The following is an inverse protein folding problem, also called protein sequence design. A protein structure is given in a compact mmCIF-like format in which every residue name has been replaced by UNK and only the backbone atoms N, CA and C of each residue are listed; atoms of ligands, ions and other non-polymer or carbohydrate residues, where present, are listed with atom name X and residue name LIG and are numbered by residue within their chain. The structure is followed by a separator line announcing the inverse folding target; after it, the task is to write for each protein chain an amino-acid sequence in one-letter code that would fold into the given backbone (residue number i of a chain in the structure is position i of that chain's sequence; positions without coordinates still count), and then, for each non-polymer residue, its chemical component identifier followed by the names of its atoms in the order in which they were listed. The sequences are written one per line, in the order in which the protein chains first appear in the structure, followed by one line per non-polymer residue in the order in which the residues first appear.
data_IF_151717192266
#
_entry.id   IF_151717192266
#
_cell.length_a   1.000
_cell.length_b   1.000
_cell.length_c   1.000
_cell.angle_alpha   90.00
_cell.angle_beta   90.00
_cell.angle_gamma   90.00
#
_symmetry.space_group_name_H-M   'P 1'
#
loop_
_entity.id
_entity.type
_entity.pdbx_description
1 polymer ?
#
# COMPACT_ATOMS: atom_id res chain seq x y z
N UNK A 1 -56.01 -10.81 -29.12
CA UNK A 1 -55.13 -10.74 -27.89
C UNK A 1 -53.83 -11.92 -28.05
N UNK A 2 -53.84 -13.04 -28.74
CA UNK A 2 -52.69 -14.43 -28.48
C UNK A 2 -51.64 -12.82 -29.52
N UNK A 3 -51.72 -12.32 -30.73
CA UNK A 3 -50.51 -12.19 -31.59
C UNK A 3 -50.11 -10.96 -31.14
N UNK A 4 -50.58 -9.57 -30.06
CA UNK A 4 -49.96 -8.96 -29.55
C UNK A 4 -48.96 -9.51 -28.16
N UNK A 5 -49.32 -10.61 -27.89
CA UNK A 5 -48.27 -11.24 -26.51
C UNK A 5 -46.92 -11.67 -27.41
N UNK A 6 -47.25 -12.18 -28.76
CA UNK A 6 -46.30 -13.12 -29.45
C UNK A 6 -45.23 -11.89 -30.12
N UNK A 7 -45.55 -10.14 -30.27
CA UNK A 7 -45.33 -9.24 -31.06
C UNK A 7 -44.41 -8.53 -29.69
N UNK A 8 -44.86 -8.77 -28.77
CA UNK A 8 -44.18 -8.06 -27.57
C UNK A 8 -43.25 -8.81 -26.81
N UNK A 9 -43.52 -10.47 -27.03
CA UNK A 9 -42.01 -10.94 -26.52
C UNK A 9 -41.09 -11.43 -27.62
N UNK A 10 -41.46 -11.01 -29.35
CA UNK A 10 -40.06 -10.70 -30.14
C UNK A 10 -39.44 -9.67 -30.13
N UNK A 11 -40.38 -8.69 -29.30
CA UNK A 11 -39.29 -6.92 -29.61
C UNK A 11 -38.36 -7.36 -28.38
N UNK A 12 -38.90 -7.84 -27.11
CA UNK A 12 -38.32 -7.88 -25.80
C UNK A 12 -36.98 -8.79 -25.78
N UNK A 13 -37.22 -9.86 -26.85
CA UNK A 13 -35.85 -10.53 -27.32
C UNK A 13 -34.78 -10.14 -27.88
N UNK A 14 -35.22 -9.04 -29.12
CA UNK A 14 -34.53 -8.43 -29.90
C UNK A 14 -34.03 -7.32 -28.78
N UNK A 15 -34.20 -6.92 -27.94
CA UNK A 15 -33.88 -5.84 -27.14
C UNK A 15 -32.69 -6.63 -26.34
N UNK A 16 -32.72 -7.48 -25.84
CA UNK A 16 -32.17 -8.30 -25.17
C UNK A 16 -30.89 -9.05 -25.66
N UNK A 17 -30.83 -9.18 -26.96
CA UNK A 17 -30.06 -9.70 -27.81
C UNK A 17 -29.38 -8.58 -28.01
N UNK A 18 -29.81 -7.09 -28.33
CA UNK A 18 -29.25 -6.09 -28.79
C UNK A 18 -28.36 -5.52 -27.26
N UNK A 19 -28.86 -5.68 -26.19
CA UNK A 19 -28.15 -5.65 -24.99
C UNK A 19 -27.06 -6.72 -24.47
N UNK A 20 -27.03 -7.94 -25.37
CA UNK A 20 -26.02 -9.00 -25.03
C UNK A 20 -25.06 -9.09 -26.08
N UNK A 21 -24.68 -8.06 -27.17
CA UNK A 21 -23.62 -8.43 -28.24
C UNK A 21 -22.54 -9.11 -27.15
N UNK A 22 -21.83 -10.45 -27.55
CA UNK A 22 -20.63 -10.95 -27.51
C UNK A 22 -19.55 -10.43 -27.92
N UNK A 23 -19.74 -9.47 -28.69
CA UNK A 23 -18.81 -8.85 -29.65
C UNK A 23 -18.17 -7.49 -29.01
N UNK A 24 -16.89 -7.28 -28.25
CA UNK A 24 -16.35 -6.14 -28.22
C UNK A 24 -16.01 -5.76 -29.11
N UNK A 25 -16.89 -4.61 -29.84
CA UNK A 25 -16.87 -3.55 -30.74
C UNK A 25 -15.71 -3.34 -30.92
N UNK A 26 -15.61 -2.27 -32.21
CA UNK A 26 -14.24 -1.80 -32.83
C UNK A 26 -12.53 -1.82 -31.47
N UNK A 27 -12.03 -2.88 -31.56
CA UNK A 27 -11.18 -2.74 -30.66
C UNK A 27 -9.50 -2.08 -30.77
N UNK A 28 -9.64 -1.72 -32.31
CA UNK A 28 -8.83 -1.46 -32.55
C UNK A 28 -8.46 0.31 -32.05
N UNK A 29 -7.19 -0.06 -31.67
CA UNK A 29 -6.67 1.54 -30.94
C UNK A 29 -6.65 3.02 -31.47
N UNK A 30 -7.16 3.65 -31.51
CA UNK A 30 -7.44 4.91 -32.11
C UNK A 30 -5.80 5.79 -32.04
N UNK A 31 -5.30 5.57 -30.81
CA UNK A 31 -3.68 6.06 -31.19
C UNK A 31 -2.72 4.85 -30.39
N UNK A 32 -1.76 5.10 -31.75
CA UNK A 32 -0.39 4.19 -30.87
C UNK A 32 0.35 4.43 -30.44
N UNK A 33 1.04 4.21 -29.37
CA UNK A 33 1.91 4.12 -28.58
C UNK A 33 3.36 3.59 -28.87
N UNK A 34 4.60 4.63 -29.30
CA UNK A 34 5.71 4.20 -29.11
C UNK A 34 6.24 3.30 -28.13
N UNK A 35 6.10 3.27 -26.95
CA UNK A 35 6.45 2.92 -25.65
C UNK A 35 5.71 2.89 -24.53
N UNK A 36 5.49 2.37 -23.35
CA UNK A 36 4.95 2.10 -22.38
C UNK A 36 6.37 2.60 -21.04
N UNK A 37 5.51 3.92 -20.67
CA UNK A 37 6.42 3.97 -19.07
C UNK A 37 5.73 4.13 -17.89
N UNK A 38 6.08 3.57 -17.06
CA UNK A 38 5.11 3.35 -16.09
C UNK A 38 5.64 3.78 -14.80
N UNK A 39 4.81 4.61 -13.61
CA UNK A 39 5.55 5.03 -12.34
C UNK A 39 4.57 4.58 -11.25
N UNK A 40 5.29 4.23 -9.85
CA UNK A 40 4.24 4.28 -9.01
C UNK A 40 4.73 3.17 -8.16
N UNK A 41 3.90 2.11 -7.61
CA UNK A 41 4.04 1.23 -6.47
C UNK A 41 4.11 0.06 -6.60
N UNK A 42 3.79 -0.47 -5.85
CA UNK A 42 3.64 -2.46 -6.07
C UNK A 42 2.69 -2.44 -6.51
N UNK A 43 1.60 -1.48 -6.83
CA UNK A 43 0.22 -2.05 -7.66
C UNK A 43 0.98 -2.27 -8.95
N UNK A 44 2.00 -1.54 -9.97
CA UNK A 44 2.80 -1.66 -11.26
C UNK A 44 3.72 -1.79 -11.36
N UNK A 45 4.15 -2.41 -10.00
CA UNK A 45 5.70 -2.95 -10.08
C UNK A 45 5.78 -4.53 -10.93
N UNK A 46 6.88 -4.19 -12.05
CA UNK A 46 6.77 -5.91 -12.80
C UNK A 46 7.99 -6.62 -12.16
N UNK A 47 8.23 -6.26 -11.22
CA UNK A 47 9.50 -7.23 -10.83
C UNK A 47 10.42 -6.56 -10.27
N UNK A 48 10.55 -5.42 -9.51
CA UNK A 48 12.13 -4.40 -9.33
C UNK A 48 12.48 -5.04 -7.76
N UNK A 49 11.83 -6.42 -7.44
CA UNK A 49 12.56 -7.27 -6.17
C UNK A 49 12.52 -8.59 -6.70
N UNK A 50 12.20 -8.82 -8.09
CA UNK A 50 12.35 -10.47 -8.52
C UNK A 50 14.21 -10.88 -8.67
N UNK A 51 14.05 -11.05 -7.04
CA UNK A 51 16.10 -11.07 -7.12
C UNK A 51 16.30 -12.14 -5.55
N UNK A 52 17.38 -12.51 -5.80
CA UNK A 52 18.21 -13.11 -4.14
C UNK A 52 16.53 -13.90 -3.76
N UNK A 53 16.79 -14.23 -2.98
CA UNK A 53 15.22 -14.99 -2.17
C UNK A 53 13.99 -14.48 -2.37
N UNK A 54 13.72 -13.32 -2.77
CA UNK A 54 12.06 -13.28 -3.65
C UNK A 54 12.45 -14.17 -4.77
N UNK A 55 13.17 -14.32 -5.68
CA UNK A 55 13.20 -14.40 -6.64
C UNK A 55 13.43 -16.68 -6.63
N UNK A 56 13.65 -16.47 -5.64
CA UNK A 56 14.29 -18.15 -5.37
C UNK A 56 12.74 -18.97 -4.64
N UNK A 57 11.92 -17.75 -4.37
CA UNK A 57 10.39 -18.12 -3.50
C UNK A 57 9.57 -17.83 -4.50
N UNK A 58 9.85 -17.94 -5.92
CA UNK A 58 8.78 -17.48 -7.28
C UNK A 58 7.83 -16.14 -6.81
N UNK A 59 8.13 -15.21 -6.43
CA UNK A 59 8.00 -13.83 -5.85
C UNK A 59 8.54 -12.94 -6.62
N UNK A 60 7.93 -11.84 -6.15
CA UNK A 60 8.79 -10.41 -7.28
C UNK A 60 7.80 -8.92 -7.47
N UNK A 61 6.30 -9.59 -8.21
CA UNK A 61 5.09 -8.99 -8.30
C UNK A 61 3.99 -9.08 -6.91
N UNK A 62 3.55 -7.90 -6.72
CA UNK A 62 2.39 -7.63 -5.87
C UNK A 62 0.98 -8.17 -6.54
N UNK A 63 0.96 -9.45 -6.89
CA UNK A 63 -0.14 -10.05 -7.66
C UNK A 63 -0.10 -11.70 -7.04
N UNK A 64 -1.01 -12.35 -7.68
CA UNK A 64 -0.70 -13.66 -7.41
C UNK A 64 0.60 -14.22 -8.08
N UNK A 65 1.02 -14.87 -7.18
CA UNK A 65 3.07 -15.31 -7.30
C UNK A 65 2.86 -16.44 -8.40
N UNK A 66 3.86 -16.08 -9.19
CA UNK A 66 4.01 -16.54 -10.41
C UNK A 66 2.97 -17.07 -11.39
N UNK A 67 3.20 -17.49 -12.47
CA UNK A 67 2.17 -18.31 -13.71
C UNK A 67 1.63 -19.33 -13.26
N UNK A 68 0.12 -19.35 -12.62
CA UNK A 68 -0.02 -20.44 -13.03
C UNK A 68 -1.44 -20.91 -14.16
N UNK A 69 -1.56 -20.17 -15.06
CA UNK A 69 -2.43 -20.86 -15.80
C UNK A 69 -2.32 -22.28 -16.30
N UNK A 70 -1.66 -22.89 -16.03
CA UNK A 70 -1.96 -24.57 -16.04
C UNK A 70 -3.18 -25.08 -14.68
N UNK A 71 -3.49 -24.11 -14.01
CA UNK A 71 -4.57 -24.63 -13.02
C UNK A 71 -5.66 -23.30 -13.92
N UNK A 72 -5.52 -22.48 -13.91
CA UNK A 72 -6.55 -21.69 -14.63
C UNK A 72 -6.33 -20.81 -15.40
N UNK A 73 -6.74 -20.58 -16.82
CA UNK A 73 -6.10 -19.66 -17.54
C UNK A 73 -5.94 -18.07 -17.11
N UNK A 74 -6.53 -17.62 -16.48
CA UNK A 74 -6.51 -15.97 -15.80
C UNK A 74 -5.70 -16.05 -14.77
N UNK A 75 -5.30 -17.28 -14.43
CA UNK A 75 -3.48 -16.99 -13.34
C UNK A 75 -2.71 -17.01 -14.08
N UNK A 76 -2.47 -15.68 -14.62
CA UNK A 76 -0.98 -15.11 -15.30
C UNK A 76 -0.38 -14.72 -14.56
N UNK A 77 -0.28 -13.66 -13.31
CA UNK A 77 0.75 -13.85 -12.62
C UNK A 77 0.92 -12.19 -13.13
N UNK A 78 0.31 -11.54 -14.11
CA UNK A 78 0.60 -10.43 -14.86
C UNK A 78 0.09 -9.43 -13.54
N UNK A 79 0.93 -8.15 -14.16
CA UNK A 79 0.16 -6.76 -13.39
C UNK A 79 -0.73 -6.20 -14.16
N UNK A 80 -1.48 -5.20 -13.76
CA UNK A 80 -2.35 -4.56 -14.80
C UNK A 80 -1.32 -3.80 -15.81
N UNK A 81 -0.08 -3.38 -15.49
CA UNK A 81 0.73 -2.36 -16.49
C UNK A 81 1.37 -3.33 -18.16
N UNK A 82 1.43 -5.04 -17.36
CA UNK A 82 1.72 -5.80 -18.39
C UNK A 82 0.64 -6.55 -19.41
N UNK A 83 -0.77 -6.22 -18.85
CA UNK A 83 -1.78 -6.31 -19.23
C UNK A 83 -2.03 -5.09 -20.68
N UNK A 84 -1.84 -3.86 -20.11
CA UNK A 84 -2.00 -2.65 -20.78
C UNK A 84 -0.94 -2.69 -22.04
N UNK A 85 0.48 -3.38 -21.81
CA UNK A 85 1.61 -3.05 -22.33
C UNK A 85 1.00 -4.35 -23.70
N UNK A 86 0.42 -5.61 -23.57
CA UNK A 86 0.02 -6.24 -23.95
C UNK A 86 -0.98 -5.73 -25.13
N UNK A 87 -2.08 -5.36 -24.49
CA UNK A 87 -3.73 -4.57 -25.00
C UNK A 87 -3.06 -3.20 -26.00
N UNK A 88 -1.68 -2.77 -25.91
CA UNK A 88 -1.28 -1.69 -26.86
C UNK A 88 -0.39 -2.21 -27.59
N UNK A 89 -0.31 -3.62 -28.02
CA UNK A 89 0.89 -4.39 -29.04
C UNK A 89 2.38 -3.83 -28.54
N UNK A 90 2.51 -3.53 -27.36
CA UNK A 90 3.77 -2.87 -26.98
C UNK A 90 4.93 -4.01 -26.29
N UNK A 91 6.08 -3.53 -26.42
CA UNK A 91 6.98 -4.57 -25.68
C UNK A 91 6.64 -4.83 -24.00
N UNK A 92 6.49 -5.99 -23.48
CA UNK A 92 6.30 -6.52 -21.90
C UNK A 92 7.28 -5.82 -20.82
N UNK A 93 6.46 -4.95 -19.87
CA UNK A 93 7.42 -4.01 -19.09
C UNK A 93 8.28 -5.05 -18.47
N UNK A 94 9.82 -4.23 -18.38
CA UNK A 94 11.03 -4.86 -17.28
C UNK A 94 11.19 -3.66 -16.51
N UNK A 95 11.52 -3.71 -14.95
CA UNK A 95 11.63 -3.15 -13.98
C UNK A 95 13.19 -2.67 -14.39
N UNK A 96 13.47 -1.15 -14.44
CA UNK A 96 14.26 -0.09 -14.62
C UNK A 96 15.38 -0.29 -13.33
N UNK A 97 14.84 -0.46 -12.70
CA UNK A 97 15.65 -1.05 -11.50
C UNK A 97 15.59 -2.32 -11.04
N UNK A 98 16.54 -3.31 -10.28
CA UNK A 98 16.00 -4.26 -8.94
C UNK A 98 17.33 -4.56 -8.06
N UNK A 99 16.56 -4.64 -7.14
CA UNK A 99 17.84 -4.92 -5.81
C UNK A 99 16.89 -5.23 -4.59
N UNK A 100 17.71 -5.42 -3.65
CA UNK A 100 17.33 -5.49 -2.61
C UNK A 100 18.49 -5.06 -1.60
N UNK A 101 18.03 -4.19 -0.42
CA UNK A 101 19.16 -3.87 0.70
C UNK A 101 18.31 -4.26 2.30
N UNK A 102 18.38 -5.50 2.53
CA UNK A 102 17.67 -6.50 3.25
C UNK A 102 18.64 -6.97 4.45
N UNK A 103 18.14 -8.00 4.96
CA UNK A 103 18.94 -8.97 5.24
C UNK A 103 19.92 -10.24 4.35
N UNK A 104 20.86 -10.27 4.91
CA UNK A 104 21.84 -11.18 3.88
C UNK A 104 21.57 -12.21 4.36
N UNK A 105 21.86 -12.91 4.94
CA UNK A 105 21.30 -14.41 5.45
C UNK A 105 19.80 -14.81 5.19
N UNK A 106 19.29 -14.03 4.55
CA UNK A 106 18.04 -14.73 4.06
C UNK A 106 17.91 -14.36 2.54
N UNK A 107 19.23 -13.75 1.70
CA UNK A 107 19.54 -13.59 0.41
C UNK A 107 18.61 -12.81 0.01
N UNK A 108 18.51 -11.73 1.24
CA UNK A 108 17.56 -10.35 0.39
C UNK A 108 18.65 -9.00 0.76
N UNK A 109 19.98 -9.02 0.68
CA UNK A 109 20.73 -8.48 0.42
C UNK A 109 21.38 -8.48 -1.25
N UNK A 110 20.87 -7.77 -2.01
CA UNK A 110 21.47 -7.81 -3.40
C UNK A 110 21.43 -6.64 -4.37
N UNK A 111 22.32 -5.90 -4.90
CA UNK A 111 22.77 -5.16 -5.38
C UNK A 111 22.01 -4.48 -6.63
N UNK A 112 21.63 -2.98 -5.95
CA UNK A 112 21.11 -2.56 -6.95
C UNK A 112 21.76 -2.49 -8.80
N UNK A 113 20.97 -2.77 -9.62
CA UNK A 113 21.34 -3.05 -10.91
C UNK A 113 20.00 -1.90 -11.89
N UNK A 114 20.60 -1.26 -12.16
CA UNK A 114 19.78 -0.01 -12.95
C UNK A 114 19.86 -0.69 -14.96
N UNK A 115 18.85 -0.95 -15.43
CA UNK A 115 18.03 -1.19 -16.33
C UNK A 115 17.93 -0.62 -17.86
N UNK A 116 19.06 -0.05 -18.43
CA UNK A 116 19.03 0.98 -19.51
C UNK A 116 18.05 0.98 -20.52
N UNK A 117 17.52 -0.23 -21.17
CA UNK A 117 16.30 -0.10 -21.86
C UNK A 117 14.80 -0.42 -20.93
N UNK A 118 14.90 -0.77 -20.30
CA UNK A 118 13.45 -0.85 -19.41
C UNK A 118 13.12 0.65 -18.96
N UNK A 119 11.47 0.22 -18.83
CA UNK A 119 11.17 1.70 -18.42
C UNK A 119 9.98 1.63 -17.73
N UNK A 120 9.80 0.68 -16.45
CA UNK A 120 9.03 0.23 -15.49
C UNK A 120 9.87 0.60 -14.34
N UNK A 121 9.70 1.65 -14.05
CA UNK A 121 10.30 2.30 -12.92
C UNK A 121 9.69 1.85 -11.01
N UNK A 122 8.14 1.73 -11.61
CA UNK A 122 7.64 1.35 -9.91
C UNK A 122 7.87 0.19 -9.40
N UNK A 123 8.02 0.53 -8.21
CA UNK A 123 8.60 0.23 -6.76
C UNK A 123 7.77 -0.29 -5.87
N UNK A 124 7.62 -1.51 -5.32
CA UNK A 124 6.48 -1.51 -4.37
C UNK A 124 7.30 -1.47 -2.96
N UNK A 125 6.35 -0.44 -1.98
CA UNK A 125 6.60 0.38 -1.14
C UNK A 125 6.83 2.09 -1.54
N UNK A 126 6.98 2.51 -2.88
CA UNK A 126 7.37 3.75 -2.94
C UNK A 126 5.94 4.36 -2.77
N UNK A 127 6.51 5.87 -2.51
CA UNK A 127 5.79 6.26 -1.49
C UNK A 127 5.76 8.05 -2.98
N UNK A 128 5.14 8.80 -2.55
CA UNK A 128 5.16 9.69 -4.00
C UNK A 128 6.10 10.54 -3.78
N UNK A 129 7.22 11.03 -2.18
CA UNK A 129 8.17 11.84 -2.32
C UNK A 129 9.17 10.96 -1.14
N UNK A 130 8.47 10.45 -0.07
CA UNK A 130 9.34 9.74 0.80
C UNK A 130 9.96 8.81 0.65
N UNK A 131 11.50 8.90 1.06
CA UNK A 131 12.30 7.20 0.43
C UNK A 131 11.85 6.33 1.62
N UNK A 132 10.99 6.71 2.48
CA UNK A 132 10.71 5.20 3.49
C UNK A 132 9.69 4.97 3.17
N UNK A 133 9.33 4.00 3.02
CA UNK A 133 7.64 3.56 2.55
C UNK A 133 7.51 2.12 3.57
N UNK A 134 6.75 1.27 3.18
CA UNK A 134 6.54 0.07 3.77
C UNK A 134 7.34 -1.08 2.94
N UNK A 135 7.96 -1.99 3.50
CA UNK A 135 8.57 -3.27 3.52
C UNK A 135 10.47 -2.36 3.47
N UNK A 136 10.62 -0.88 3.44
CA UNK A 136 11.66 -0.42 3.39
C UNK A 136 12.58 -0.75 4.86
N UNK A 137 14.05 -0.95 4.59
CA UNK A 137 15.05 -1.20 5.74
C UNK A 137 14.89 -0.65 6.99
N UNK A 138 14.41 0.88 7.16
CA UNK A 138 14.10 1.56 8.21
C UNK A 138 12.63 1.38 8.78
N UNK A 139 11.94 1.02 8.06
CA UNK A 139 10.35 0.23 8.98
C UNK A 139 10.89 -1.20 9.43
N UNK A 140 12.39 -1.60 9.40
CA UNK A 140 12.39 -2.30 10.57
C UNK A 140 12.32 -3.86 9.69
N UNK A 141 11.84 -3.89 8.20
CA UNK A 141 11.91 -5.03 7.72
C UNK A 141 12.77 -5.63 7.14
N UNK A 142 12.78 -7.15 7.62
CA UNK A 142 14.08 -7.79 6.54
C UNK A 142 13.73 -7.90 5.32
N UNK A 143 13.28 -7.23 4.20
CA UNK A 143 12.91 -7.85 2.99
C UNK A 143 14.11 -6.18 2.49
N UNK A 144 13.95 -5.72 2.62
CA UNK A 144 14.36 -3.96 2.91
C UNK A 144 14.46 -3.71 1.18
N UNK A 145 12.87 -3.26 1.05
CA UNK A 145 12.76 -2.82 -0.16
C UNK A 145 13.52 -1.55 -0.46
N UNK A 146 13.59 -1.30 -1.62
CA UNK A 146 14.48 0.05 -2.48
C UNK A 146 13.40 1.29 -2.07
N UNK A 147 12.31 1.22 -2.35
CA UNK A 147 11.06 2.12 -1.90
C UNK A 147 11.49 3.70 -2.84
N UNK A 148 11.98 3.79 -3.66
CA UNK A 148 12.47 4.58 -4.41
C UNK A 148 11.31 5.57 -4.70
N UNK A 149 11.32 7.18 -4.12
CA UNK A 149 9.65 7.47 -4.58
C UNK A 149 9.46 7.76 -5.90
N UNK A 150 8.42 8.16 -6.31
CA UNK A 150 7.49 8.21 -7.35
C UNK A 150 7.97 9.74 -8.16
N UNK A 151 8.17 10.55 -7.02
CA UNK A 151 8.88 11.71 -7.43
C UNK A 151 10.40 11.76 -8.30
N UNK A 152 11.38 11.14 -7.50
CA UNK A 152 12.92 10.35 -7.92
C UNK A 152 12.71 9.66 -9.13
N UNK A 153 11.64 8.29 -9.14
CA UNK A 153 11.40 7.39 -10.26
C UNK A 153 11.34 8.47 -11.21
N UNK A 154 10.51 9.60 -11.17
CA UNK A 154 10.30 10.59 -12.50
C UNK A 154 11.22 11.09 -13.27
N UNK A 155 12.43 11.55 -11.65
CA UNK A 155 13.11 12.50 -12.09
C UNK A 155 14.58 11.31 -12.87
N UNK A 156 14.85 10.27 -12.34
CA UNK A 156 15.36 8.86 -13.25
C UNK A 156 15.23 9.11 -14.58
N UNK A 157 13.69 8.50 -14.94
CA UNK A 157 13.27 8.79 -16.53
C UNK A 157 13.90 9.98 -17.28
N UNK A 158 13.42 11.22 -16.37
CA UNK A 158 13.89 12.25 -17.12
C UNK A 158 15.37 12.17 -17.34
N UNK A 159 16.38 12.17 -16.55
CA UNK A 159 17.63 12.08 -16.87
C UNK A 159 18.12 10.72 -17.98
N UNK A 160 17.44 10.20 -18.21
CA UNK A 160 17.83 9.41 -19.27
C UNK A 160 16.84 9.60 -20.48
N UNK A 161 16.02 10.77 -20.59
CA UNK A 161 15.38 11.07 -22.12
C UNK A 161 15.51 12.76 -22.08
N UNK A 162 16.64 12.96 -21.76
CA UNK A 162 17.38 14.36 -22.03
C UNK A 162 16.19 15.18 -21.14
N UNK A 163 15.50 14.99 -20.56
CA UNK A 163 14.92 16.03 -19.85
C UNK A 163 13.10 16.47 -20.37
N UNK A 164 12.88 15.55 -21.41
CA UNK A 164 11.53 15.56 -21.73
C UNK A 164 11.16 14.25 -22.16
N UNK A 165 10.07 13.96 -22.00
CA UNK A 165 9.02 12.85 -22.48
C UNK A 165 9.16 13.25 -24.17
N UNK A 166 9.03 12.61 -24.97
CA UNK A 166 9.41 12.68 -26.42
C UNK A 166 7.66 12.69 -27.17
N UNK A 167 6.57 12.44 -25.97
CA UNK A 167 5.11 12.69 -26.47
C UNK A 167 4.52 11.21 -27.34
N UNK A 168 5.17 10.41 -28.12
CA UNK A 168 4.69 9.07 -28.52
C UNK A 168 4.44 8.16 -27.63
N UNK A 169 4.59 8.12 -26.25
CA UNK A 169 5.08 7.20 -25.43
C UNK A 169 3.29 7.09 -24.35
N UNK A 170 2.81 6.16 -23.66
CA UNK A 170 1.53 6.30 -23.27
C UNK A 170 2.42 5.89 -21.61
N UNK A 171 2.13 7.25 -20.57
CA UNK A 171 2.74 7.30 -19.09
C UNK A 171 1.83 7.21 -17.92
N UNK A 172 1.92 6.10 -17.06
CA UNK A 172 1.08 5.49 -16.41
C UNK A 172 1.54 6.08 -14.85
N UNK A 173 0.91 6.63 -13.91
CA UNK A 173 1.27 6.73 -12.76
C UNK A 173 0.20 6.27 -11.82
N UNK A 174 0.57 5.60 -10.72
CA UNK A 174 -0.39 5.17 -9.77
C UNK A 174 0.22 5.09 -8.37
N UNK A 175 0.45 5.72 -7.34
CA UNK A 175 0.76 6.21 -6.44
C UNK A 175 -0.33 6.64 -5.37
N UNK A 176 0.83 6.87 -3.64
CA UNK A 176 -0.21 6.99 -2.90
C UNK A 176 -0.81 6.35 -1.90
N UNK A 177 -1.48 4.96 -2.38
CA UNK A 177 -1.74 4.28 -1.26
C UNK A 177 -0.91 3.83 -0.22
N UNK A 178 0.76 4.25 -0.49
CA UNK A 178 1.55 3.94 0.43
C UNK A 178 2.09 5.00 1.37
N UNK A 179 1.72 6.03 0.96
CA UNK A 179 1.84 7.41 1.93
C UNK A 179 0.27 7.08 3.00
N UNK A 180 -0.80 6.91 2.69
CA UNK A 180 -2.16 6.55 3.12
C UNK A 180 -2.00 5.69 4.44
N UNK A 181 -1.36 4.33 4.16
CA UNK A 181 -0.63 3.60 4.67
C UNK A 181 0.38 3.94 5.83
N UNK A 182 1.45 4.33 5.92
CA UNK A 182 2.23 4.59 6.69
C UNK A 182 1.75 6.21 7.42
N UNK A 183 0.91 7.08 7.22
CA UNK A 183 0.21 8.02 8.19
C UNK A 183 -1.18 7.47 8.85
N UNK A 184 -1.55 6.62 7.87
CA UNK A 184 -2.45 5.64 8.94
C UNK A 184 -2.19 4.80 10.28
N UNK A 185 -0.84 4.00 10.23
CA UNK A 185 -0.09 3.48 10.71
C UNK A 185 0.66 4.21 12.08
N UNK A 186 1.40 5.44 12.25
CA UNK A 186 1.22 6.52 12.67
C UNK A 186 0.26 6.81 13.53
N UNK A 187 -0.63 7.50 12.74
CA UNK A 187 -2.31 7.65 13.58
C UNK A 187 -2.87 6.26 14.61
N UNK A 188 -2.45 5.17 14.22
CA UNK A 188 -2.80 3.99 15.07
C UNK A 188 -1.98 4.24 16.39
N UNK A 189 -0.21 4.18 16.07
CA UNK A 189 0.44 4.16 17.31
C UNK A 189 0.37 5.51 17.81
N UNK A 190 -0.05 6.78 17.39
CA UNK A 190 -0.26 7.87 18.28
C UNK A 190 -1.18 7.54 19.30
N UNK A 191 -2.45 7.44 18.13
CA UNK A 191 -4.15 6.99 19.06
C UNK A 191 -3.92 5.78 20.44
N UNK A 192 -2.89 5.14 19.92
CA UNK A 192 -2.80 3.83 20.92
C UNK A 192 -1.91 4.18 22.13
N UNK A 193 -0.68 4.89 21.98
CA UNK A 193 -0.35 5.77 23.04
C UNK A 193 -1.31 6.73 23.58
N UNK A 194 -2.21 7.32 23.22
CA UNK A 194 -2.95 8.16 24.28
C UNK A 194 -3.87 7.99 24.88
N UNK A 195 -4.66 6.31 24.20
CA UNK A 195 -5.61 5.54 24.64
C UNK A 195 -4.80 5.06 26.39
N UNK A 196 -3.66 4.69 25.96
CA UNK A 196 -2.94 3.68 27.06
C UNK A 196 -2.66 5.05 28.48
N UNK A 197 -2.20 6.02 27.56
CA UNK A 197 -1.64 7.02 28.35
C UNK A 197 -3.22 7.50 29.52
N UNK A 198 -4.23 7.90 28.46
CA UNK A 198 -5.64 7.99 29.69
C UNK A 198 -5.79 7.33 30.38
N UNK A 199 -5.71 5.26 29.91
CA UNK A 199 -6.73 4.60 30.61
C UNK A 199 -5.79 4.50 32.10
N UNK A 200 -3.62 4.71 31.84
CA UNK A 200 -3.33 4.60 33.33
C UNK A 200 -3.88 5.81 34.06
N UNK A 201 -3.83 7.10 33.77
CA UNK A 201 -4.64 8.38 34.33
C UNK A 201 -5.93 7.61 34.98
N UNK A 202 -6.97 7.50 34.13
CA UNK A 202 -8.18 6.60 34.59
C UNK A 202 -7.98 6.10 35.66
N UNK A 203 -7.02 4.49 35.63
CA UNK A 203 -6.72 3.91 36.49
C UNK A 203 -6.07 3.97 38.45
N UNK A 204 -5.40 4.98 37.91
CA UNK A 204 -4.49 5.79 38.57
C UNK A 204 -5.50 6.94 39.76
N UNK A 205 -6.59 7.66 39.31
CA UNK A 205 -7.58 8.38 39.87
C UNK A 205 -8.24 7.33 40.67
N UNK A 206 -8.52 6.11 39.85
CA UNK A 206 -9.46 5.48 40.59
C UNK A 206 -9.02 4.53 41.81
N UNK A 207 -7.67 4.28 41.70
CA UNK A 207 -7.44 3.45 42.70
C UNK A 207 -6.87 4.47 43.83
N UNK A 208 -6.45 5.68 43.83
CA UNK A 208 -6.32 7.06 44.32
C UNK A 208 -7.78 7.14 45.42
N UNK A 209 -8.64 6.79 44.68
CA UNK A 209 -10.11 7.31 45.16
C UNK A 209 -10.59 6.42 46.01
N UNK A 210 -10.27 5.23 45.45
CA UNK A 210 -10.41 4.08 46.15
C UNK A 210 -10.06 3.55 47.62
N UNK A 211 -8.59 3.81 47.66
CA UNK A 211 -7.72 4.06 48.56
C UNK A 211 -7.80 4.94 49.67
N UNK A 212 -8.18 5.94 48.96
CA UNK A 212 -8.51 7.27 49.83
C UNK A 212 -9.68 6.83 50.71
N UNK A 213 -10.71 6.18 50.20
CA UNK A 213 -12.38 5.70 50.95
C UNK A 213 -11.99 4.38 52.00
N UNK A 214 -10.89 3.92 51.84
CA UNK A 214 -10.60 2.56 52.83
C UNK A 214 -9.57 3.34 53.83
N UNK A 215 -8.97 4.27 53.70
CA UNK A 215 -8.19 4.95 54.79
C UNK A 215 -9.15 5.93 55.45
N UNK A 216 -9.76 6.34 54.85
CA UNK A 216 -10.18 7.33 55.35
C UNK A 216 -11.55 6.59 56.68
N UNK A 217 -12.20 5.80 56.46
CA UNK A 217 -13.17 4.65 56.93
C UNK A 217 -12.44 4.56 58.72
N UNK A 218 -11.70 4.07 58.67
CA UNK A 218 -10.87 3.76 60.09
C UNK A 218 -10.77 5.66 60.64
N UNK A 219 -10.99 6.57 60.45
CA UNK A 219 -10.87 7.94 61.00
C UNK A 219 -11.58 8.18 61.93
N UNK A 220 -11.74 8.90 62.83
CA UNK A 220 -12.85 9.33 64.11
C UNK A 220 -13.15 10.73 63.27
N UNK A 221 -12.65 11.27 62.43
CA UNK A 221 -13.92 11.71 61.29
C UNK A 221 -12.92 11.48 59.76
N UNK A 222 -13.89 10.96 59.07
CA UNK A 222 -13.52 10.11 57.83
C UNK A 222 -13.73 11.08 56.22
N UNK A 223 -14.82 12.39 57.00
CA UNK A 223 -14.64 13.26 55.48
C UNK A 223 -13.39 14.50 55.86
N UNK A 224 -12.83 14.60 56.90
CA UNK A 224 -11.97 15.61 57.27
C UNK A 224 -10.09 14.52 56.72
N UNK A 225 -10.29 13.20 57.18
CA UNK A 225 -9.33 12.20 56.69
C UNK A 225 -9.40 12.10 55.49
N UNK A 226 -10.57 11.81 54.65
CA UNK A 226 -11.11 11.85 52.99
C UNK A 226 -10.22 12.85 52.04
N UNK A 227 -10.39 13.99 52.56
CA UNK A 227 -10.12 15.04 52.04
C UNK A 227 -8.37 15.50 51.81
N UNK A 228 -7.88 15.47 53.26
CA UNK A 228 -6.01 15.14 53.79
C UNK A 228 -5.47 14.58 52.71
N UNK A 229 -5.91 13.10 52.80
CA UNK A 229 -5.85 11.75 51.72
C UNK A 229 -5.60 12.05 50.34
N UNK A 230 -6.80 12.63 50.26
CA UNK A 230 -6.90 12.78 48.58
C UNK A 230 -6.25 14.03 48.08
N UNK A 231 -5.79 15.09 49.00
CA UNK A 231 -4.78 15.74 48.89
C UNK A 231 -3.44 15.50 48.59
N UNK A 232 -2.82 14.73 48.87
CA UNK A 232 -1.54 14.55 49.46
C UNK A 232 -1.73 13.40 47.82
N UNK A 233 -2.59 12.55 47.56
CA UNK A 233 -2.36 12.03 46.27
C UNK A 233 -2.61 12.87 45.18
N UNK A 234 -2.81 13.84 45.24
CA UNK A 234 -2.63 15.02 43.87
C UNK A 234 -1.88 15.68 44.59
N UNK A 235 -1.11 16.31 45.31
CA UNK A 235 0.37 16.66 45.55
C UNK A 235 1.03 15.34 45.14
N UNK A 236 1.17 14.51 45.19
CA UNK A 236 2.42 13.47 45.28
C UNK A 236 2.47 12.69 43.76
N UNK A 237 1.20 13.16 42.58
CA UNK A 237 0.84 13.07 41.67
C UNK A 237 1.66 13.81 40.71
N UNK A 238 1.24 15.47 40.99
CA UNK A 238 2.16 16.40 40.60
C UNK A 238 3.42 16.40 40.66
N UNK A 239 4.62 15.63 41.34
CA UNK A 239 5.58 16.16 41.96
C UNK A 239 6.18 15.48 40.43
N UNK A 240 7.26 15.75 40.39
CA UNK A 240 8.05 15.40 38.57
C UNK A 240 9.19 14.34 39.45
N UNK A 241 8.81 13.06 39.45
CA UNK A 241 10.08 12.27 39.09
C UNK A 241 9.40 10.72 39.79
N UNK A 242 7.85 10.13 40.12
CA UNK A 242 7.41 9.01 40.21
C UNK A 242 6.87 8.37 38.70
#
# INVERSE_FOLDING_TARGET
MRQTHFALALVVAAVLAACGGSEGGDQTLRQQYSAQVTFGDSLSDVGTYAVGGVAALGGGKFTINGNSVAVQPEYTGKTWTELLAAQFGLAAPCPAQTGLDGNAAMNFSVPVMHHAACTGYAQGGARVSNPVGPGHKLTGSPLGQLTVPVSTQIANHLSKVNGAFRGTEIVFVLAGANDALMQLGELEAGATAAGTAAGNAAAAGTFAARLTGLLASGATDPAAAARAIGLAFQTEAASAGS
#
